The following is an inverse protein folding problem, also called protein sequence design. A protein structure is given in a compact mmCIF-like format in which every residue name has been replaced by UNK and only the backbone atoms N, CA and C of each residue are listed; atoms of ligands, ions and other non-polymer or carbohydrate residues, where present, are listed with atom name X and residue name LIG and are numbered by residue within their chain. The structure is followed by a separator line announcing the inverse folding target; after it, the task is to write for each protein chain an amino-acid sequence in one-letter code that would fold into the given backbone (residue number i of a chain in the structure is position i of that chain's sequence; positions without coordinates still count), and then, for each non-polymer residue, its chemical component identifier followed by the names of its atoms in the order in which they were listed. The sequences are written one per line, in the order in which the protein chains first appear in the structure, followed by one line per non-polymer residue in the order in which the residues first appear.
data_IF_606321476468
#
_entry.id   IF_606321476468
#
_cell.length_a   1.000
_cell.length_b   1.000
_cell.length_c   1.000
_cell.angle_alpha   90.00
_cell.angle_beta   90.00
_cell.angle_gamma   90.00
#
_symmetry.space_group_name_H-M   'P 1'
#
loop_
_entity.id
_entity.type
_entity.pdbx_description
1 polymer ?
#
# COMPACT_ATOMS: atom_id res chain seq x y z
N UNK A 1 23.49 -11.47 -22.80
CA UNK A 1 22.88 -11.94 -23.48
C UNK A 1 21.92 -13.46 -23.00
N UNK A 2 20.97 -13.03 -21.92
CA UNK A 2 20.41 -14.32 -21.07
C UNK A 2 19.68 -15.17 -22.17
N UNK A 3 19.80 -16.50 -22.04
CA UNK A 3 19.68 -17.87 -22.68
C UNK A 3 18.13 -17.82 -21.45
N UNK A 4 17.97 -17.56 -20.76
CA UNK A 4 16.82 -17.51 -19.96
C UNK A 4 15.21 -17.11 -21.22
N UNK A 5 15.48 -16.54 -22.27
CA UNK A 5 14.06 -16.21 -22.59
C UNK A 5 13.44 -16.99 -23.73
N UNK A 6 13.91 -18.22 -24.28
CA UNK A 6 13.38 -19.49 -25.13
C UNK A 6 12.99 -20.43 -24.45
N UNK A 7 12.39 -20.27 -23.74
CA UNK A 7 11.72 -21.82 -22.69
C UNK A 7 9.67 -21.72 -23.36
N UNK A 8 9.53 -22.05 -24.53
CA UNK A 8 8.71 -21.64 -24.83
C UNK A 8 6.73 -22.21 -23.97
N UNK A 9 7.68 -23.53 -23.16
CA UNK A 9 6.62 -23.94 -22.41
C UNK A 9 6.31 -22.78 -21.15
N UNK A 10 7.10 -21.86 -20.87
CA UNK A 10 6.90 -20.92 -19.27
C UNK A 10 6.08 -19.83 -20.50
N UNK A 11 6.32 -19.24 -21.50
CA UNK A 11 5.57 -18.71 -21.92
C UNK A 11 4.11 -18.71 -22.11
N UNK A 12 4.13 -20.19 -22.74
CA UNK A 12 2.68 -21.15 -22.71
C UNK A 12 1.83 -20.89 -20.94
N UNK A 13 2.55 -21.67 -20.27
CA UNK A 13 2.26 -21.54 -18.94
C UNK A 13 1.61 -19.84 -18.35
N UNK A 14 2.80 -18.66 -18.57
CA UNK A 14 2.18 -17.60 -18.20
C UNK A 14 1.02 -17.04 -18.70
N UNK A 15 1.00 -17.37 -20.32
CA UNK A 15 -0.26 -16.95 -21.01
C UNK A 15 -1.55 -17.53 -20.29
N UNK A 16 -1.30 -18.54 -20.40
CA UNK A 16 -2.58 -19.63 -19.84
C UNK A 16 -2.78 -19.20 -18.50
N UNK A 17 -2.17 -18.73 -17.35
CA UNK A 17 -2.68 -18.25 -16.20
C UNK A 17 -3.08 -16.97 -15.92
N UNK A 18 -2.59 -16.08 -17.03
CA UNK A 18 -2.87 -14.54 -16.95
C UNK A 18 -4.69 -14.98 -17.74
N UNK A 19 -4.86 -15.66 -18.54
CA UNK A 19 -6.10 -16.19 -19.51
C UNK A 19 -7.00 -16.31 -18.05
N UNK A 20 -6.28 -17.45 -17.02
CA UNK A 20 -7.72 -18.18 -16.15
C UNK A 20 -7.76 -17.21 -15.11
N UNK A 21 -6.23 -16.51 -14.58
CA UNK A 21 -6.98 -15.33 -13.34
C UNK A 21 -7.87 -14.61 -14.00
N UNK A 22 -7.86 -13.91 -15.57
CA UNK A 22 -8.83 -12.69 -16.00
C UNK A 22 -10.22 -13.26 -15.75
N UNK A 23 -10.41 -14.68 -15.61
CA UNK A 23 -11.81 -15.05 -15.94
C UNK A 23 -12.59 -15.32 -14.51
N UNK A 24 -11.39 -15.07 -13.41
CA UNK A 24 -11.85 -15.04 -11.79
C UNK A 24 -12.62 -13.95 -11.24
N UNK A 25 -13.70 -13.78 -10.64
CA UNK A 25 -14.75 -12.77 -10.49
C UNK A 25 -13.43 -11.55 -9.38
N UNK A 26 -13.95 -9.87 -9.81
CA UNK A 26 -13.45 -9.35 -8.91
C UNK A 26 -14.39 -9.33 -7.38
N UNK A 27 -13.88 -9.43 -6.19
CA UNK A 27 -14.32 -9.56 -5.38
C UNK A 27 -13.69 -9.22 -4.34
N UNK A 28 -13.60 -8.49 -2.75
CA UNK A 28 -12.69 -7.99 -1.75
C UNK A 28 -13.30 -8.88 -0.91
N UNK A 29 -14.77 -9.67 -0.61
CA UNK A 29 -14.57 -10.85 0.15
C UNK A 29 -14.77 -12.33 -0.53
N UNK A 30 -14.14 -13.14 -0.42
CA UNK A 30 -14.47 -14.75 -0.70
C UNK A 30 -15.03 -15.73 -0.11
N UNK A 31 -15.68 -16.08 -0.14
CA UNK A 31 -16.03 -17.11 0.64
C UNK A 31 -15.37 -18.62 0.09
N UNK A 32 -15.11 -19.89 0.67
CA UNK A 32 -14.00 -20.75 -0.04
C UNK A 32 -15.16 -21.52 0.03
N UNK A 33 -15.41 -21.79 -1.43
CA UNK A 33 -16.73 -23.01 -1.31
C UNK A 33 -15.70 -24.57 -2.24
N UNK A 34 -16.97 -25.35 -2.32
CA UNK A 34 -15.92 -26.87 -3.15
C UNK A 34 -15.39 -25.98 -4.47
N UNK A 35 -16.40 -25.15 -5.01
CA UNK A 35 -15.66 -24.60 -6.55
C UNK A 35 -14.61 -24.33 -6.30
N UNK A 36 -13.98 -23.36 -5.98
CA UNK A 36 -13.18 -22.25 -5.68
C UNK A 36 -11.76 -22.99 -4.98
N UNK A 37 -11.47 -24.32 -4.13
CA UNK A 37 -10.97 -24.69 -3.70
C UNK A 37 -10.20 -26.12 -4.48
N UNK A 38 -8.97 -25.96 -4.73
CA UNK A 38 -8.44 -27.25 -5.39
C UNK A 38 -7.59 -27.91 -4.32
N UNK A 39 -7.61 -29.24 -4.54
CA UNK A 39 -6.73 -30.07 -3.71
C UNK A 39 -5.49 -30.81 -4.60
N UNK A 40 -4.61 -30.69 -4.26
CA UNK A 40 -3.30 -31.56 -5.56
C UNK A 40 -2.55 -33.04 -4.13
N UNK A 41 -1.91 -33.94 -4.44
CA UNK A 41 -1.20 -34.74 -3.96
C UNK A 41 0.11 -33.56 -3.71
N UNK A 42 0.94 -33.80 -2.65
CA UNK A 42 2.76 -33.42 -2.97
C UNK A 42 3.54 -34.57 -2.98
N UNK A 43 4.41 -34.02 -3.16
CA UNK A 43 6.05 -34.88 -3.34
C UNK A 43 6.24 -35.72 -2.43
N UNK A 44 5.52 -35.60 -0.72
CA UNK A 44 5.37 -37.00 -0.17
C UNK A 44 4.36 -37.58 -0.45
N UNK A 45 3.16 -36.86 -0.71
CA UNK A 45 1.87 -37.50 -0.73
C UNK A 45 1.83 -38.67 -1.69
N UNK A 46 2.39 -38.35 -3.29
CA UNK A 46 3.07 -39.06 -3.99
C UNK A 46 3.79 -40.40 -3.85
N UNK A 47 5.03 -40.04 -2.85
CA UNK A 47 5.65 -41.08 -2.61
C UNK A 47 5.17 -42.01 -1.75
N UNK A 48 3.86 -41.51 -0.53
CA UNK A 48 3.44 -42.40 0.15
C UNK A 48 2.43 -43.51 -0.70
N UNK A 49 1.93 -43.07 -1.71
CA UNK A 49 0.99 -43.16 -2.83
C UNK A 49 1.76 -44.41 -3.45
N UNK A 50 3.24 -44.24 -4.09
CA UNK A 50 3.79 -45.70 -4.55
C UNK A 50 4.25 -46.40 -3.10
N UNK A 51 4.91 -46.08 -2.22
CA UNK A 51 5.12 -47.03 -1.05
C UNK A 51 3.85 -47.86 -0.41
N UNK A 52 2.87 -47.19 -0.79
CA UNK A 52 1.28 -48.07 -0.62
C UNK A 52 1.08 -49.46 -1.69
N UNK A 53 1.62 -48.83 -3.20
CA UNK A 53 1.26 -49.35 -4.15
C UNK A 53 2.75 -50.90 -3.80
N UNK A 54 3.48 -50.71 -3.47
CA UNK A 54 4.63 -51.36 -3.46
C UNK A 54 3.89 -52.66 -2.12
N UNK A 55 3.49 -51.83 -0.99
CA UNK A 55 3.26 -52.77 -0.17
C UNK A 55 2.09 -53.69 -0.19
N UNK A 56 1.24 -53.25 -1.43
CA UNK A 56 0.28 -53.86 -1.93
C UNK A 56 0.56 -55.01 -2.58
N UNK A 57 1.27 -54.91 -3.84
CA UNK A 57 1.82 -55.65 -4.74
C UNK A 57 2.94 -56.82 -3.56
N UNK A 58 3.45 -56.51 -2.76
CA UNK A 58 4.33 -57.54 -1.93
C UNK A 58 3.09 -58.33 -1.04
N UNK A 59 1.87 -57.35 -0.42
CA UNK A 59 1.21 -58.61 0.29
C UNK A 59 0.51 -59.52 -0.95
N UNK A 60 0.15 -59.16 -1.83
CA UNK A 60 -0.67 -60.11 -2.68
C UNK A 60 0.54 -60.89 -3.17
N UNK A 61 1.54 -60.79 -3.48
CA UNK A 61 2.52 -62.28 -3.46
C UNK A 61 2.87 -62.72 -2.52
N UNK A 62 2.93 -62.11 -1.42
CA UNK A 62 3.74 -62.90 -0.48
C UNK A 62 2.32 -63.79 0.37
N UNK A 63 1.51 -63.03 -0.13
CA UNK A 63 -0.22 -63.25 0.73
C UNK A 63 -0.19 -62.97 2.47
N UNK A 64 0.49 -62.12 3.07
CA UNK A 64 1.19 -61.25 4.01
C UNK A 64 -0.45 -60.49 4.63
N UNK A 65 -1.27 -61.45 5.36
CA UNK A 65 -2.00 -60.67 5.99
C UNK A 65 -2.09 -59.50 6.52
N UNK A 66 -1.31 -59.49 7.30
CA UNK A 66 -0.37 -57.88 8.01
C UNK A 66 -0.28 -56.78 7.17
N UNK A 67 0.54 -57.24 5.84
CA UNK A 67 0.67 -56.53 4.90
C UNK A 67 -0.66 -55.69 4.26
N UNK A 68 -1.50 -56.55 4.12
CA UNK A 68 -2.99 -55.87 3.62
C UNK A 68 -3.24 -54.96 4.60
N UNK A 69 -3.67 -55.43 6.64
CA UNK A 69 -3.60 -54.41 6.70
C UNK A 69 -3.05 -53.38 7.44
N UNK A 70 -2.00 -52.85 7.42
CA UNK A 70 -1.09 -52.32 6.94
C UNK A 70 -1.45 -51.12 5.99
N UNK A 71 -1.36 -51.87 4.51
CA UNK A 71 -1.68 -50.98 3.55
C UNK A 71 -2.78 -50.45 3.64
N UNK A 72 -4.29 -51.13 3.94
CA UNK A 72 -5.63 -50.11 4.33
C UNK A 72 -5.36 -49.33 5.31
N UNK A 73 -4.97 -49.46 6.24
CA UNK A 73 -4.55 -48.53 7.47
C UNK A 73 -4.15 -47.19 7.22
N UNK A 74 -2.79 -47.52 6.15
CA UNK A 74 -2.17 -46.30 5.81
C UNK A 74 -3.22 -45.64 4.74
N UNK A 75 -3.61 -46.57 3.81
CA UNK A 75 -4.13 -45.70 2.63
C UNK A 75 -5.53 -45.31 3.60
N UNK A 76 -6.26 -45.37 4.04
CA UNK A 76 -7.53 -45.38 5.27
C UNK A 76 -7.43 -43.75 5.90
N UNK A 77 -5.81 -43.88 6.38
CA UNK A 77 -5.51 -42.68 7.04
C UNK A 77 -5.30 -41.48 6.20
N UNK A 78 -4.58 -41.77 4.68
CA UNK A 78 -4.40 -40.94 3.95
C UNK A 78 -5.53 -40.14 3.12
N UNK A 79 -6.75 -40.96 2.84
CA UNK A 79 -8.05 -40.57 2.68
C UNK A 79 -8.10 -39.41 3.61
N UNK A 80 -8.60 -40.02 5.15
CA UNK A 80 -9.43 -38.88 5.92
C UNK A 80 -8.32 -37.67 6.26
N UNK A 81 -6.99 -37.89 5.95
CA UNK A 81 -6.03 -36.41 5.83
C UNK A 81 -6.48 -35.98 4.93
N UNK A 82 -7.31 -36.12 3.24
CA UNK A 82 -6.99 -35.52 2.02
C UNK A 82 -8.84 -34.86 2.62
N UNK A 83 -9.93 -35.65 3.51
CA UNK A 83 -11.12 -34.68 3.69
C UNK A 83 -10.92 -33.70 4.62
N UNK A 84 -9.84 -34.12 5.29
CA UNK A 84 -9.41 -32.89 6.90
C UNK A 84 -8.57 -31.79 5.88
N UNK A 85 -8.04 -31.89 5.22
CA UNK A 85 -7.26 -31.00 4.33
C UNK A 85 -7.85 -29.75 3.65
N UNK A 86 -9.13 -30.59 2.76
CA UNK A 86 -9.83 -29.99 2.19
C UNK A 86 -11.13 -29.39 2.78
N UNK A 87 -11.22 -30.08 3.78
CA UNK A 87 -11.94 -29.06 5.07
C UNK A 87 -11.63 -28.24 5.84
N UNK A 88 -10.20 -28.46 5.46
CA UNK A 88 -9.29 -26.98 6.48
C UNK A 88 -10.09 -25.46 5.67
N UNK A 89 -9.42 -25.49 4.37
CA UNK A 89 -9.51 -24.02 3.68
C UNK A 89 -11.55 -24.10 3.41
N UNK A 90 -12.44 -25.08 2.88
CA UNK A 90 -13.54 -25.01 2.61
C UNK A 90 -14.48 -24.06 3.89
N UNK A 91 -15.54 -23.43 3.53
CA UNK A 91 -16.51 -22.75 4.11
C UNK A 91 -15.29 -21.77 5.06
N UNK A 92 -14.28 -21.27 4.61
CA UNK A 92 -13.80 -20.08 5.49
C UNK A 92 -13.73 -18.61 4.49
N UNK A 93 -14.19 -17.60 5.08
CA UNK A 93 -14.23 -16.33 4.77
C UNK A 93 -12.42 -15.48 4.60
N UNK A 94 -12.58 -14.95 3.46
CA UNK A 94 -11.61 -14.58 3.45
C UNK A 94 -12.16 -12.72 2.63
N UNK A 95 -11.69 -11.77 3.68
CA UNK A 95 -11.99 -10.74 3.15
C UNK A 95 -10.58 -9.63 3.18
N UNK A 96 -10.33 -9.06 2.33
CA UNK A 96 -9.41 -7.92 2.54
C UNK A 96 -9.77 -6.20 2.46
N UNK A 97 -9.04 -6.15 3.78
CA UNK A 97 -9.55 -4.83 4.60
C UNK A 97 -8.62 -3.44 3.00
N UNK A 98 -9.39 -2.03 3.03
CA UNK A 98 -9.10 -1.29 2.03
C UNK A 98 -7.86 -1.10 2.51
N UNK A 99 -6.75 -1.44 1.27
CA UNK A 99 -5.19 -0.79 1.51
C UNK A 99 -5.36 0.26 1.58
N UNK A 100 -3.98 0.92 2.28
CA UNK A 100 -3.56 2.21 2.58
C UNK A 100 -2.81 2.33 1.49
N UNK A 101 -2.89 3.72 0.80
CA UNK A 101 -1.63 4.18 0.05
C UNK A 101 -0.20 4.28 0.61
N UNK A 102 0.53 4.37 -0.16
CA UNK A 102 1.77 3.68 0.12
C UNK A 102 2.74 4.38 -0.75
N UNK A 103 4.05 4.43 -0.87
CA UNK A 103 5.28 4.86 -1.83
C UNK A 103 5.92 3.94 -2.58
N UNK A 104 6.24 4.89 -4.13
CA UNK A 104 6.30 3.55 -4.54
C UNK A 104 7.71 2.94 -4.22
N UNK A 105 8.19 1.48 -4.59
CA UNK A 105 9.46 1.05 -4.08
C UNK A 105 9.44 0.52 -2.14
N UNK A 106 8.18 1.13 -1.27
CA UNK A 106 8.29 0.69 -0.37
C UNK A 106 7.13 -0.37 -0.50
N UNK A 107 7.14 -1.20 0.76
CA UNK A 107 6.45 -2.53 0.84
C UNK A 107 5.20 -2.02 1.43
N UNK A 108 4.51 -2.13 0.74
CA UNK A 108 2.92 -1.98 1.23
C UNK A 108 1.72 -3.41 1.65
N UNK A 109 1.47 -3.30 2.78
CA UNK A 109 0.68 -4.10 3.73
C UNK A 109 -0.57 -4.25 3.03
N UNK A 110 -0.89 -5.41 2.88
CA UNK A 110 -2.32 -6.22 2.96
C UNK A 110 -3.14 -6.42 4.18
N UNK A 111 -4.07 -6.25 4.73
CA UNK A 111 -4.49 -6.98 5.73
C UNK A 111 -6.04 -7.76 5.20
N UNK A 112 -5.57 -8.70 5.53
CA UNK A 112 -6.28 -9.97 5.41
C UNK A 112 -7.04 -10.44 6.44
N UNK A 113 -9.08 -10.43 6.29
CA UNK A 113 -9.21 -11.02 7.92
C UNK A 113 -9.82 -12.68 6.98
N UNK A 114 -9.32 -13.59 7.75
CA UNK A 114 -10.00 -15.02 7.75
C UNK A 114 -11.13 -15.00 8.61
N UNK A 115 -11.99 -15.49 8.26
CA UNK A 115 -13.04 -15.70 8.98
C UNK A 115 -13.45 -16.85 9.12
N UNK A 116 -13.87 -17.71 10.30
CA UNK A 116 -14.09 -19.22 10.66
C UNK A 116 -15.21 -19.27 11.36
N UNK A 117 -16.61 -19.87 10.21
CA UNK A 117 -18.01 -19.71 10.93
C UNK A 117 -18.25 -21.17 11.92
N UNK A 118 -17.17 -22.27 11.55
CA UNK A 118 -17.18 -23.58 12.32
C UNK A 118 -16.42 -23.44 13.83
N UNK A 119 -17.02 -24.58 14.68
CA UNK A 119 -16.77 -24.68 15.75
C UNK A 119 -15.16 -25.23 15.87
N UNK A 120 -15.13 -26.15 15.07
CA UNK A 120 -13.40 -26.31 14.75
C UNK A 120 -12.37 -25.32 14.73
N UNK A 121 -11.23 -25.39 15.33
CA UNK A 121 -10.01 -24.41 14.77
C UNK A 121 -9.77 -24.83 13.30
N UNK A 122 -9.03 -24.14 12.54
CA UNK A 122 -8.69 -23.98 11.57
C UNK A 122 -6.80 -24.18 11.21
N UNK A 123 -6.10 -24.87 11.38
CA UNK A 123 -4.73 -25.31 11.08
C UNK A 123 -3.51 -24.98 9.62
N UNK A 124 -2.82 -24.30 10.10
CA UNK A 124 -1.60 -24.41 9.12
C UNK A 124 -2.31 -23.38 7.74
N UNK A 125 -3.34 -22.19 7.74
CA UNK A 125 -3.56 -21.81 6.49
C UNK A 125 -2.27 -20.30 6.25
N UNK A 126 -2.12 -20.99 4.90
CA UNK A 126 -1.07 -20.10 4.50
C UNK A 126 -1.54 -18.96 3.28
N UNK A 127 -1.06 -17.46 3.17
CA UNK A 127 -1.69 -16.68 2.22
C UNK A 127 -0.42 -15.75 2.08
N UNK A 128 -0.74 -15.79 0.92
CA UNK A 128 0.53 -15.00 -0.17
C UNK A 128 -0.08 -14.31 -0.92
N UNK A 129 0.86 -13.48 -1.76
CA UNK A 129 0.73 -13.06 -3.76
C UNK A 129 0.90 -13.83 -4.43
N UNK A 130 0.17 -14.22 -5.34
CA UNK A 130 -0.03 -15.46 -6.00
C UNK A 130 1.32 -15.53 -6.70
N UNK A 131 1.77 -14.47 -7.24
CA UNK A 131 3.44 -14.35 -8.15
C UNK A 131 4.52 -14.17 -7.21
N UNK A 132 4.62 -14.21 -5.84
CA UNK A 132 5.80 -14.22 -5.10
C UNK A 132 6.53 -15.30 -5.65
N UNK A 133 7.81 -15.18 -6.42
CA UNK A 133 8.91 -15.70 -6.99
C UNK A 133 9.58 -16.78 -5.54
N UNK A 134 8.98 -16.43 -4.25
CA UNK A 134 10.00 -16.77 -2.85
C UNK A 134 9.20 -17.37 -1.79
N UNK A 135 9.49 -18.58 -1.62
CA UNK A 135 8.47 -19.34 -0.27
C UNK A 135 8.77 -18.40 0.77
N UNK A 136 9.25 -17.71 0.92
CA UNK A 136 8.96 -16.82 2.04
C UNK A 136 8.58 -15.76 2.04
N UNK A 137 7.59 -15.36 1.24
CA UNK A 137 6.23 -14.74 1.44
C UNK A 137 5.02 -15.13 1.76
N UNK A 138 4.90 -16.84 2.33
CA UNK A 138 4.00 -16.88 2.36
C UNK A 138 3.99 -16.46 4.55
N UNK A 139 2.39 -16.00 4.74
CA UNK A 139 2.49 -16.06 5.96
C UNK A 139 0.94 -16.97 6.89
N UNK A 140 1.56 -17.72 7.32
CA UNK A 140 1.03 -18.43 8.21
C UNK A 140 0.03 -18.45 9.47
N UNK A 141 -0.83 -19.06 9.61
CA UNK A 141 -1.58 -18.41 10.56
C UNK A 141 -2.47 -19.80 10.96
N UNK A 142 -3.28 -19.86 12.23
CA UNK A 142 -4.32 -20.62 12.47
C UNK A 142 -5.65 -19.50 12.82
N UNK A 143 -6.47 -20.23 12.12
CA UNK A 143 -7.77 -19.86 12.78
C UNK A 143 -8.72 -20.33 13.52
N UNK A 144 -9.22 -19.57 14.65
CA UNK A 144 -9.70 -20.22 15.87
C UNK A 144 -11.32 -20.51 15.29
N UNK A 145 -11.81 -21.43 16.32
CA UNK A 145 -13.16 -21.67 16.23
C UNK A 145 -14.22 -20.44 16.24
N UNK A 146 -14.86 -20.33 15.76
CA UNK A 146 -15.57 -19.19 15.56
C UNK A 146 -15.54 -18.06 15.71
N UNK A 147 -14.66 -18.23 15.17
CA UNK A 147 -13.46 -16.24 15.28
C UNK A 147 -12.81 -15.99 14.07
N UNK A 148 -12.07 -15.18 14.27
CA UNK A 148 -11.32 -14.43 13.02
C UNK A 148 -9.75 -14.45 13.36
N UNK A 149 -8.81 -14.37 12.53
CA UNK A 149 -7.28 -14.21 12.30
C UNK A 149 -7.30 -13.01 10.94
N UNK A 150 -6.47 -11.99 11.44
CA UNK A 150 -5.74 -11.47 10.43
C UNK A 150 -4.26 -11.68 9.98
N UNK A 151 -3.98 -11.48 8.37
CA UNK A 151 -2.71 -12.24 8.41
C UNK A 151 -2.46 -10.81 7.34
N UNK A 152 -1.10 -10.34 7.72
CA UNK A 152 -0.83 -9.04 6.79
C UNK A 152 0.52 -9.89 5.23
N UNK A 153 -0.15 -9.29 4.49
CA UNK A 153 0.71 -10.05 3.75
C UNK A 153 1.33 -8.42 2.55
N UNK A 154 2.70 -8.70 2.52
CA UNK A 154 3.74 -7.57 1.58
C UNK A 154 3.36 -7.59 0.07
N UNK A 155 3.30 -6.82 -0.40
CA UNK A 155 3.81 -6.66 -1.47
C UNK A 155 4.22 -5.73 -2.00
N UNK A 156 5.09 -5.59 -3.40
CA UNK A 156 6.50 -3.97 -3.31
C UNK A 156 5.58 -3.45 -4.71
N UNK A 157 4.99 -1.98 -4.46
CA UNK A 157 4.72 -1.65 -6.33
C UNK A 157 5.74 -0.70 -6.26
N UNK A 158 6.15 -0.86 -8.04
CA UNK A 158 6.98 -0.40 -8.41
C UNK A 158 6.62 0.62 -8.70
N UNK A 159 5.75 1.14 -9.24
CA UNK A 159 5.47 2.63 -9.84
C UNK A 159 4.18 3.34 -9.12
N UNK A 160 4.00 4.53 -9.17
CA UNK A 160 3.19 5.35 -9.01
C UNK A 160 1.93 5.13 -9.40
N UNK A 161 0.62 5.68 -9.02
CA UNK A 161 -0.78 5.77 -9.65
C UNK A 161 -1.47 4.65 -8.95
N UNK A 162 -2.77 4.38 -9.68
CA UNK A 162 -3.59 3.74 -8.82
C UNK A 162 -3.43 2.22 -9.29
N UNK A 163 -2.86 1.67 -8.85
CA UNK A 163 -2.53 -0.18 -9.21
C UNK A 163 -4.09 -1.10 -8.32
N UNK A 164 -4.70 -1.73 -9.03
CA UNK A 164 -5.13 -3.24 -8.65
C UNK A 164 -4.01 -4.15 -7.69
N UNK A 165 -4.48 -4.18 -6.80
CA UNK A 165 -3.76 -5.41 -5.43
C UNK A 165 -3.84 -6.87 -6.58
N UNK A 166 -2.82 -7.21 -6.56
CA UNK A 166 -2.29 -8.44 -6.86
C UNK A 166 -3.28 -9.89 -7.16
N UNK A 167 -3.60 -10.50 -7.61
CA UNK A 167 -3.94 -11.56 -7.32
C UNK A 167 -3.36 -12.43 -5.99
N UNK A 168 -4.33 -13.02 -4.67
CA UNK A 168 -3.77 -13.70 -3.78
C UNK A 168 -3.99 -15.16 -3.97
N UNK A 169 -3.45 -15.71 -3.28
CA UNK A 169 -3.65 -17.44 -2.91
C UNK A 169 -3.31 -17.59 -1.02
N UNK A 170 -4.05 -18.55 -0.98
CA UNK A 170 -4.24 -19.41 0.16
C UNK A 170 -3.88 -20.87 0.17
N UNK A 171 -3.43 -21.67 1.00
CA UNK A 171 -3.16 -23.14 0.80
C UNK A 171 -3.06 -23.32 2.05
N UNK A 172 -3.34 -24.71 2.45
CA UNK A 172 -2.96 -25.42 3.63
C UNK A 172 -2.42 -26.76 3.04
N UNK A 173 -1.84 -27.32 4.13
CA UNK A 173 -1.47 -29.10 4.06
C UNK A 173 -1.47 -29.53 5.13
N UNK A 174 -2.21 -29.05 5.79
CA UNK A 174 -2.61 -29.88 7.66
C UNK A 174 -4.05 -31.06 6.69
N UNK A 175 -3.21 -32.07 7.71
CA UNK A 175 -2.64 -32.44 8.81
C UNK A 175 -1.59 -32.81 8.33
N UNK A 176 -1.85 -33.74 7.30
CA UNK A 176 -0.20 -35.13 7.18
C UNK A 176 0.99 -34.43 5.98
N UNK A 177 0.73 -32.93 5.44
CA UNK A 177 1.47 -32.90 4.27
C UNK A 177 1.22 -33.35 3.02
N UNK A 178 0.52 -34.68 2.44
CA UNK A 178 0.34 -35.54 1.64
C UNK A 178 -0.18 -34.81 0.84
N UNK A 179 -1.09 -33.82 0.89
CA UNK A 179 -1.66 -33.13 -0.25
C UNK A 179 -2.10 -31.72 0.14
N UNK A 180 -2.06 -30.87 -0.69
CA UNK A 180 -2.07 -29.54 -0.77
C UNK A 180 -3.30 -28.70 -1.42
N UNK A 181 -4.23 -28.28 -0.87
CA UNK A 181 -5.47 -27.47 -0.86
C UNK A 181 -5.21 -26.04 -0.79
N UNK A 182 -5.56 -25.48 -2.28
CA UNK A 182 -4.91 -23.97 -2.04
C UNK A 182 -6.07 -23.31 -3.08
N UNK A 183 -6.58 -22.19 -3.20
CA UNK A 183 -7.09 -21.20 -4.15
C UNK A 183 -6.39 -19.71 -4.58
N UNK A 184 -7.20 -19.46 -5.57
CA UNK A 184 -6.80 -17.95 -5.74
C UNK A 184 -8.22 -17.05 -6.16
N UNK A 185 -7.54 -16.25 -5.50
CA UNK A 185 -8.61 -15.43 -5.51
C UNK A 185 -8.42 -13.53 -5.65
N UNK A 186 -8.82 -13.21 -6.50
CA UNK A 186 -8.81 -11.67 -6.91
C UNK A 186 -9.50 -10.46 -6.79
N UNK A 187 -8.70 -10.04 -5.66
CA UNK A 187 -9.38 -8.74 -4.85
C UNK A 187 -10.02 -7.64 -6.47
N UNK A 188 -10.96 -7.32 -5.69
CA UNK A 188 -11.48 -6.04 -6.40
C UNK A 188 -10.54 -4.72 -6.15
N UNK A 189 -10.12 -4.52 -5.01
CA UNK A 189 -9.76 -3.09 -4.37
C UNK A 189 -8.49 -3.28 -5.65
N UNK A 190 -7.83 -1.26 -5.16
CA UNK A 190 -7.42 -0.74 -5.54
C UNK A 190 -6.26 -0.22 -4.67
N UNK A 191 -5.25 -0.40 -4.49
CA UNK A 191 -4.05 0.82 -4.01
C UNK A 191 -3.91 1.86 -4.53
N UNK A 192 -3.49 2.94 -4.01
CA UNK A 192 -2.98 4.14 -4.06
C UNK A 192 -1.37 4.61 -3.85
N UNK A 193 -0.50 4.61 -5.14
CA UNK A 193 0.83 5.02 -4.93
C UNK A 193 1.31 6.40 -5.08
N UNK A 194 1.41 6.75 -4.41
CA UNK A 194 2.42 7.59 -4.21
C UNK A 194 3.82 7.80 -4.81
N UNK A 195 4.47 9.02 -5.68
CA UNK A 195 5.60 8.63 -5.88
C UNK A 195 6.80 8.49 -4.95
N UNK A 196 7.92 7.90 -5.04
CA UNK A 196 9.10 7.79 -3.92
C UNK A 196 9.42 9.29 -3.76
N UNK A 197 9.43 9.78 -2.49
CA UNK A 197 10.11 11.07 -1.98
C UNK A 197 11.72 10.70 -2.67
N UNK A 198 12.15 11.45 -3.07
CA UNK A 198 13.60 11.60 -3.23
C UNK A 198 14.54 11.61 -1.90
N UNK A 199 15.64 11.09 -1.85
CA UNK A 199 16.11 10.62 -0.97
C UNK A 199 17.31 11.98 -0.15
N UNK A 200 17.54 13.09 -1.05
CA UNK A 200 18.30 14.09 -0.98
C UNK A 200 18.02 15.18 -1.47
N UNK A 201 16.80 15.87 -1.51
CA UNK A 201 16.14 17.01 -2.20
C UNK A 201 16.86 18.26 -1.74
N UNK A 202 16.71 18.78 -2.36
CA UNK A 202 17.36 20.42 -2.81
C UNK A 202 16.04 21.19 -1.67
N UNK A 203 17.04 22.27 -1.08
CA UNK A 203 16.34 23.14 0.17
C UNK A 203 14.64 23.24 -0.64
N UNK A 204 13.56 23.73 0.57
CA UNK A 204 12.32 24.45 -0.11
C UNK A 204 12.76 25.58 -1.32
N UNK A 205 11.84 25.55 -1.84
CA UNK A 205 11.94 26.98 -2.76
C UNK A 205 11.29 28.09 -1.79
N UNK A 206 12.23 29.39 -2.30
CA UNK A 206 11.63 30.55 -1.55
C UNK A 206 10.09 30.84 -1.45
N UNK A 207 9.78 31.27 -0.44
CA UNK A 207 7.97 31.81 -0.91
C UNK A 207 7.73 32.53 -2.00
N UNK A 208 6.91 32.69 -2.47
CA UNK A 208 6.09 33.89 -3.38
C UNK A 208 5.57 34.81 -2.32
N UNK A 209 6.14 36.27 -2.90
CA UNK A 209 4.22 36.88 -2.38
C UNK A 209 3.51 36.95 -2.53
N UNK A 210 2.22 37.32 -1.68
CA UNK A 210 1.30 36.70 -1.71
C UNK A 210 0.52 37.82 -2.63
N UNK A 211 -0.28 37.22 -4.10
CA UNK A 211 -0.65 38.19 -4.94
C UNK A 211 -1.96 38.63 -4.41
N UNK A 212 -2.11 39.98 -3.89
CA UNK A 212 -2.68 40.48 -3.64
C UNK A 212 -2.91 41.47 -2.02
N UNK A 213 -1.59 41.53 -1.37
CA UNK A 213 -1.52 41.81 -0.14
C UNK A 213 -1.42 43.43 -0.51
N UNK A 214 -0.78 43.64 -1.28
CA UNK A 214 -0.83 45.44 -1.69
C UNK A 214 -2.17 45.90 -1.70
N UNK A 215 -2.93 45.48 -2.33
CA UNK A 215 -4.73 46.00 -2.07
C UNK A 215 -5.21 45.81 -0.69
N UNK A 216 -4.97 44.62 -0.21
CA UNK A 216 -5.63 44.22 0.96
C UNK A 216 -5.13 45.38 2.48
N UNK A 217 -4.00 45.69 2.30
CA UNK A 217 -3.06 46.38 2.93
C UNK A 217 -3.87 48.05 3.34
N UNK A 218 -4.31 48.52 2.11
CA UNK A 218 -5.33 49.49 2.53
C UNK A 218 -6.60 49.61 3.03
N UNK A 219 -6.55 49.00 3.52
CA UNK A 219 -8.54 48.59 4.34
C UNK A 219 -7.76 47.94 5.62
N UNK A 220 -7.04 47.20 6.29
CA UNK A 220 -6.85 46.88 7.55
C UNK A 220 -5.51 47.89 8.20
N UNK A 221 -5.29 48.85 8.63
CA UNK A 221 -4.10 49.52 9.57
C UNK A 221 -4.04 48.80 10.85
N UNK A 222 -4.16 47.49 11.39
CA UNK A 222 -4.41 46.26 12.61
C UNK A 222 -2.73 45.66 12.28
N UNK A 223 -1.78 46.58 11.77
CA UNK A 223 -0.50 45.70 12.10
C UNK A 223 0.19 45.95 13.06
N UNK A 224 0.78 44.92 13.62
CA UNK A 224 1.88 44.70 14.64
C UNK A 224 2.88 46.01 14.56
N UNK A 225 3.24 46.96 15.52
CA UNK A 225 3.93 48.01 15.33
C UNK A 225 5.19 47.71 16.01
N UNK A 226 6.27 47.86 14.60
CA UNK A 226 7.51 47.40 14.71
C UNK A 226 8.80 48.22 15.29
N UNK A 227 8.10 50.09 15.20
CA UNK A 227 9.26 50.79 15.87
C UNK A 227 8.44 52.41 15.38
N UNK A 228 9.16 53.19 15.63
CA UNK A 228 8.83 54.61 15.27
C UNK A 228 9.92 54.79 14.51
N UNK A 229 9.25 55.93 13.37
CA UNK A 229 10.64 56.05 12.15
C UNK A 229 10.48 57.76 12.20
N UNK A 230 11.42 58.63 11.89
CA UNK A 230 11.13 60.19 11.78
C UNK A 230 10.31 60.03 10.54
N UNK A 231 8.94 61.23 10.65
CA UNK A 231 8.15 61.46 9.76
C UNK A 231 9.04 61.92 8.40
N UNK A 232 8.27 61.18 7.23
CA UNK A 232 8.76 62.07 6.02
C UNK A 232 7.59 62.72 4.91
N UNK A 233 7.73 63.59 4.70
CA UNK A 233 6.59 64.45 3.93
C UNK A 233 5.69 63.36 3.25
N UNK A 234 4.84 63.32 3.40
CA UNK A 234 3.69 62.35 2.41
C UNK A 234 3.26 60.87 3.39
N UNK A 235 3.75 60.78 4.46
CA UNK A 235 3.40 59.69 5.38
C UNK A 235 1.69 60.69 5.81
N UNK A 236 0.27 59.76 6.17
CA UNK A 236 -0.53 59.93 6.77
C UNK A 236 -0.86 60.49 8.03
N UNK A 237 -1.13 61.74 8.01
CA UNK A 237 -1.25 62.27 9.43
C UNK A 237 -1.90 61.05 10.65
N UNK A 238 -2.34 60.06 10.19
CA UNK A 238 -2.91 59.16 11.06
C UNK A 238 -1.74 58.05 11.62
N UNK A 239 -0.57 58.12 11.26
CA UNK A 239 0.33 57.70 11.46
C UNK A 239 1.17 57.99 12.81
N UNK A 240 1.39 59.23 12.88
CA UNK A 240 2.07 59.98 13.30
C UNK A 240 1.41 59.75 14.94
N UNK A 241 2.52 59.77 15.82
CA UNK A 241 2.41 59.51 17.21
C UNK A 241 2.87 60.65 17.87
N UNK A 242 1.48 61.41 18.33
CA UNK A 242 1.17 62.69 18.81
C UNK A 242 1.84 63.11 19.84
N UNK A 243 1.92 62.09 20.78
CA UNK A 243 2.34 61.66 22.29
C UNK A 243 3.78 61.43 22.58
N UNK A 244 4.44 61.20 21.32
CA UNK A 244 6.13 61.28 21.15
C UNK A 244 6.25 62.59 20.38
N UNK A 245 5.70 63.03 19.71
CA UNK A 245 5.85 64.62 18.78
C UNK A 245 5.82 65.50 19.99
N UNK A 246 4.94 65.16 20.65
CA UNK A 246 4.58 66.45 22.07
C UNK A 246 5.82 66.66 22.54
N UNK A 247 6.69 65.35 22.96
CA UNK A 247 8.16 65.54 24.18
C UNK A 247 9.19 65.85 23.31
N UNK A 248 9.03 65.19 21.97
CA UNK A 248 10.91 65.80 21.16
C UNK A 248 10.82 66.59 20.39
N UNK A 249 9.97 67.40 20.14
CA UNK A 249 9.73 68.61 18.93
C UNK A 249 9.82 68.12 17.65
N UNK A 250 9.71 66.94 17.46
CA UNK A 250 9.51 66.09 15.71
C UNK A 250 8.61 65.13 16.13
N UNK A 251 8.49 65.27 14.51
CA UNK A 251 6.91 64.79 13.92
C UNK A 251 7.60 63.03 13.69
N UNK A 252 7.17 62.23 14.21
CA UNK A 252 7.76 60.52 14.61
C UNK A 252 6.03 59.74 14.04
N UNK A 253 6.44 58.82 12.65
CA UNK A 253 5.68 58.14 12.13
C UNK A 253 6.02 56.88 12.46
N UNK A 254 4.63 56.14 13.04
CA UNK A 254 4.73 54.52 13.29
C UNK A 254 5.26 53.68 11.87
N UNK A 255 5.75 52.79 12.23
CA UNK A 255 6.67 52.00 11.36
C UNK A 255 6.07 51.03 11.18
N UNK A 256 5.04 50.92 10.35
CA UNK A 256 4.42 49.84 10.23
C UNK A 256 5.37 48.44 8.81
N UNK A 257 5.95 47.77 9.16
CA UNK A 257 5.89 47.20 8.46
C UNK A 257 5.31 46.12 8.38
N UNK A 258 5.13 46.00 7.34
CA UNK A 258 3.65 45.00 6.32
C UNK A 258 4.67 43.68 6.57
N UNK A 259 4.51 42.78 7.08
CA UNK A 259 4.53 41.11 7.00
C UNK A 259 4.40 41.00 5.83
N UNK A 260 5.29 40.76 4.89
CA UNK A 260 4.68 40.28 3.60
C UNK A 260 4.94 38.71 3.83
N UNK A 261 3.54 38.54 4.07
CA UNK A 261 3.26 37.14 3.89
C UNK A 261 3.59 36.23 2.88
N UNK A 262 4.79 35.53 2.70
CA UNK A 262 4.84 34.57 1.85
C UNK A 262 4.45 33.44 1.83
N UNK A 263 3.72 33.19 0.48
CA UNK A 263 3.30 31.60 0.30
C UNK A 263 3.98 30.86 -0.16
N UNK A 264 4.39 29.37 0.30
CA UNK A 264 4.96 28.77 -0.08
C UNK A 264 4.51 27.88 -1.39
N UNK A 265 5.16 28.00 -2.49
CA UNK A 265 4.69 27.56 -3.53
C UNK A 265 5.31 26.27 -3.95
N UNK A 266 4.76 25.00 -4.05
CA UNK A 266 5.63 23.61 -4.68
C UNK A 266 5.48 23.83 -6.32
N UNK A 267 6.04 24.02 -7.13
CA UNK A 267 5.93 23.89 -8.62
C UNK A 267 6.67 23.05 -9.40
N UNK A 268 6.23 22.52 -10.11
CA UNK A 268 6.51 21.65 -11.03
C UNK A 268 7.84 21.90 -12.02
N UNK A 269 7.49 23.11 -12.22
CA UNK A 269 8.35 23.60 -13.63
C UNK A 269 9.77 24.36 -12.65
N UNK A 270 9.70 24.52 -11.28
CA UNK A 270 10.49 24.72 -10.96
C UNK A 270 12.17 23.52 -10.11
N UNK A 271 10.79 22.62 -10.27
CA UNK A 271 11.95 21.61 -10.48
C UNK A 271 13.54 21.17 -11.12
N UNK A 272 13.45 21.83 -12.20
CA UNK A 272 14.60 21.87 -12.82
C UNK A 272 14.29 21.06 -13.92
N UNK A 273 15.13 20.72 -14.85
CA UNK A 273 15.36 19.89 -15.92
C UNK A 273 15.83 18.50 -16.06
N UNK A 274 14.86 17.63 -14.61
CA UNK A 274 14.48 16.41 -14.56
C UNK A 274 13.82 15.87 -15.29
N UNK A 275 13.41 14.40 -15.51
CA UNK A 275 12.44 13.69 -16.11
C UNK A 275 11.56 14.10 -15.12
N UNK A 276 10.21 13.44 -15.85
CA UNK A 276 8.60 13.65 -14.76
C UNK A 276 8.78 12.61 -13.42
N UNK A 277 9.49 11.82 -14.02
CA UNK A 277 9.42 10.95 -12.61
C UNK A 277 10.40 11.59 -10.77
N UNK A 278 11.42 12.39 -11.47
CA UNK A 278 12.16 12.76 -10.56
C UNK A 278 11.85 13.92 -9.75
N UNK A 279 10.89 14.47 -11.28
CA UNK A 279 10.05 15.75 -10.72
C UNK A 279 9.30 15.60 -9.65
N UNK A 280 8.42 14.86 -9.61
CA UNK A 280 7.71 14.14 -9.12
C UNK A 280 8.05 13.53 -7.47
N UNK A 281 9.41 12.53 -7.73
CA UNK A 281 10.04 12.67 -6.21
C UNK A 281 10.38 13.81 -5.60
N UNK A 282 10.59 14.46 -6.32
CA UNK A 282 11.32 15.79 -5.74
C UNK A 282 9.82 16.90 -4.98
N UNK A 283 8.87 16.90 -5.86
CA UNK A 283 7.81 17.29 -5.00
C UNK A 283 7.13 16.38 -3.94
N UNK A 284 7.23 15.47 -4.09
CA UNK A 284 6.61 14.46 -2.74
C UNK A 284 7.71 14.69 -1.50
N UNK A 285 8.98 14.49 -2.04
CA UNK A 285 10.14 14.92 -0.71
C UNK A 285 9.68 16.78 -0.01
N UNK A 286 9.64 17.50 -0.99
CA UNK A 286 9.26 18.95 -0.71
C UNK A 286 7.94 18.89 0.35
N UNK A 287 6.64 18.25 -0.23
CA UNK A 287 5.17 18.47 0.54
C UNK A 287 5.46 17.66 2.15
N UNK A 288 6.39 16.50 1.94
CA UNK A 288 6.67 16.17 3.75
C UNK A 288 7.31 16.78 4.27
N UNK A 289 8.66 17.22 3.84
CA UNK A 289 8.85 18.59 4.35
C UNK A 289 8.53 19.69 4.62
N UNK A 290 7.50 20.23 4.15
CA UNK A 290 6.92 21.47 4.61
C UNK A 290 5.99 20.98 5.60
N UNK A 291 5.15 19.93 5.48
CA UNK A 291 4.28 19.31 6.18
C UNK A 291 5.17 19.41 7.54
N UNK A 292 6.17 18.62 7.53
CA UNK A 292 7.01 18.37 8.63
C UNK A 292 7.63 19.92 9.58
N UNK A 293 7.79 20.74 8.98
CA UNK A 293 7.92 22.22 9.22
C UNK A 293 6.36 23.16 9.66
N UNK A 294 5.50 22.13 9.11
CA UNK A 294 4.04 23.19 9.49
C UNK A 294 3.61 24.27 9.02
N UNK A 295 4.80 24.32 7.59
CA UNK A 295 4.42 25.61 6.88
C UNK A 295 2.61 25.54 5.79
N UNK A 296 2.56 26.47 5.62
CA UNK A 296 1.31 26.14 4.81
C UNK A 296 2.06 26.62 3.23
N UNK A 297 1.63 25.41 2.18
CA UNK A 297 2.11 24.94 1.02
C UNK A 297 1.05 24.81 0.37
N UNK A 298 0.82 25.38 -1.05
CA UNK A 298 0.57 24.98 -2.17
C UNK A 298 1.11 24.44 -3.35
N UNK A 299 0.81 23.49 -4.31
CA UNK A 299 1.43 22.25 -4.69
C UNK A 299 0.71 22.98 -6.31
N UNK A 300 1.78 23.24 -7.37
CA UNK A 300 1.55 23.27 -8.62
C UNK A 300 1.47 22.63 -9.56
N UNK A 301 1.12 21.72 -10.29
CA UNK A 301 0.76 20.61 -11.15
C UNK A 301 0.81 20.61 -12.78
N UNK A 302 1.18 19.71 -13.75
CA UNK A 302 0.74 20.51 -14.94
C UNK A 302 -0.92 20.34 -15.20
N UNK A 303 -1.89 21.46 -15.17
CA UNK A 303 -3.59 21.13 -15.41
C UNK A 303 -4.18 21.16 -14.11
N UNK A 304 -3.42 21.13 -12.82
CA UNK A 304 -4.03 21.32 -11.70
C UNK A 304 -3.28 22.06 -10.33
N UNK A 305 -3.94 23.11 -10.21
CA UNK A 305 -3.32 23.70 -8.53
C UNK A 305 -4.27 23.60 -7.26
N UNK A 306 -3.04 23.20 -6.34
CA UNK A 306 -3.72 23.24 -5.16
C UNK A 306 -3.15 24.20 -4.07
N UNK A 307 -4.52 25.24 -3.73
CA UNK A 307 -4.20 26.53 -2.97
C UNK A 307 -3.33 26.20 -1.40
N UNK A 308 -2.30 26.87 -0.93
CA UNK A 308 -2.18 26.97 0.19
C UNK A 308 -2.75 26.67 1.19
N UNK A 309 -2.23 25.14 2.19
CA UNK A 309 -3.05 25.34 3.30
C UNK A 309 -1.72 23.97 4.09
N UNK A 310 -2.41 23.32 5.12
CA UNK A 310 -1.71 22.51 5.98
C UNK A 310 -2.14 21.65 6.52
N UNK A 311 -1.81 20.63 6.91
CA UNK A 311 -2.51 19.10 7.61
C UNK A 311 -2.37 18.54 7.02
N UNK A 312 -2.85 17.04 7.75
CA UNK A 312 -2.73 15.64 6.92
C UNK A 312 -3.70 15.64 5.69
N UNK A 313 -4.87 16.25 6.02
CA UNK A 313 -5.67 16.24 4.38
C UNK A 313 -5.25 16.72 3.85
N UNK A 314 -4.48 18.12 3.38
CA UNK A 314 -3.87 18.67 2.70
C UNK A 314 -2.79 18.15 2.04
N UNK A 315 -2.00 17.49 2.73
CA UNK A 315 -0.58 16.27 2.76
C UNK A 315 -1.55 14.92 1.54
N UNK A 316 -2.07 14.65 2.10
CA UNK A 316 -2.97 14.00 1.61
C UNK A 316 -3.55 13.92 -0.15
N UNK A 317 -3.87 15.05 -0.03
CA UNK A 317 -4.50 15.39 -0.90
C UNK A 317 -3.50 15.80 -2.37
N UNK A 318 -2.25 16.51 -2.09
CA UNK A 318 -0.97 16.82 -2.85
C UNK A 318 -0.34 15.58 -3.40
N UNK A 319 -0.73 14.40 -2.31
CA UNK A 319 0.13 12.86 -2.24
C UNK A 319 -0.58 12.30 -3.52
N UNK A 320 -1.79 12.68 -3.59
CA UNK A 320 -3.22 12.20 -4.35
C UNK A 320 -3.10 12.75 -6.21
N UNK A 321 -2.55 14.57 -5.73
CA UNK A 321 -2.94 14.29 -7.03
C UNK A 321 -1.36 14.42 -7.78
N UNK A 322 -0.11 14.38 -6.95
CA UNK A 322 0.80 13.92 -7.18
C UNK A 322 1.18 12.46 -7.83
N UNK A 323 0.36 11.60 -7.29
CA UNK A 323 0.31 10.11 -7.83
C UNK A 323 -0.55 9.94 -9.22
N UNK A 324 -1.09 10.77 -9.59
CA UNK A 324 -2.15 10.52 -10.83
C UNK A 324 -1.85 11.36 -11.47
N UNK A 325 -0.60 12.77 -11.51
CA UNK A 325 -0.24 13.58 -12.57
C UNK A 325 0.40 12.93 -13.61
#
# INVERSE_FOLDING_TARGET
MDAAALNPFLFVRHRFRRWWQARLPLSDTIELTQRNVYILPTRPGFMLGMTLLVLLVGSINYQLNLGYLLTFLLAGSAIVGMYVCHGTLRGLTMNLLTPQAQYAGASATLSIVLTNDRTSVRYGIGVAVLDATHDDRWVWTDVPALGQSTVHVAFKPERRGLHRVPPLTAETRFPLGTFRVWTVWRPAAQVLVYPAPEAFPPPLPPGEPRAGGAAAARVQSTGEFDGVRAYRRGDPLKLVVWKKAAKADELVSRDTQQAQRYELWLDFGQTGHLGTEHKLSRLTAWVLQAERLGLDYGLRLPGQEIKPATGEAHKRRCLEALATC
#
